data_IF_610054438141
#
_entry.id   IF_610054438141
#
_cell.length_a   1.000
_cell.length_b   1.000
_cell.length_c   1.000
_cell.angle_alpha   90.00
_cell.angle_beta   90.00
_cell.angle_gamma   90.00
#
_symmetry.space_group_name_H-M   'P 1'
#
loop_
_entity.id
_entity.type
_entity.pdbx_description
1 polymer ?
#
# COMPACT_ATOMS: atom_id res chain seq x y z
N UNK A 1 -7.84 -17.53 -1.91
CA UNK A 1 -8.03 -17.27 -0.37
C UNK A 1 -7.34 -16.63 0.18
N UNK A 2 -7.15 -15.29 0.86
CA UNK A 2 -5.90 -14.96 1.81
C UNK A 2 -6.22 -15.05 2.52
N UNK A 3 -5.05 -15.64 3.72
CA UNK A 3 -5.28 -16.22 4.97
C UNK A 3 -5.73 -15.04 5.70
N UNK A 4 -7.16 -14.95 6.66
CA UNK A 4 -7.06 -14.37 7.87
C UNK A 4 -6.40 -13.98 8.90
N UNK A 5 -5.16 -14.90 8.89
CA UNK A 5 -3.67 -14.42 9.70
C UNK A 5 -2.89 -13.23 9.35
N UNK A 6 -3.11 -12.94 7.78
CA UNK A 6 -2.33 -12.25 7.15
C UNK A 6 -3.09 -10.71 7.36
N UNK A 7 -4.78 -10.74 7.68
CA UNK A 7 -4.95 -9.35 8.20
C UNK A 7 -4.90 -9.10 9.52
N UNK A 8 -4.53 -10.15 10.65
CA UNK A 8 -3.93 -9.80 11.92
C UNK A 8 -3.03 -9.21 12.34
N UNK A 9 -1.59 -9.20 10.97
CA UNK A 9 -1.02 -8.66 10.80
C UNK A 9 -0.61 -7.52 10.62
N UNK A 10 -1.54 -6.35 10.53
CA UNK A 10 -1.78 -5.60 9.96
C UNK A 10 -0.90 -4.14 10.87
N UNK A 11 -0.68 -2.84 10.37
CA UNK A 11 -0.10 -2.06 10.84
C UNK A 11 -0.88 -1.23 11.51
N UNK A 12 -1.07 -1.07 13.02
CA UNK A 12 -2.04 -0.65 13.77
C UNK A 12 -3.50 -0.40 13.06
N UNK A 13 -3.94 -1.57 12.58
CA UNK A 13 -5.24 -1.60 11.57
C UNK A 13 -6.67 -0.84 12.48
N UNK A 14 -6.33 -0.87 13.44
CA UNK A 14 -7.13 0.24 14.35
C UNK A 14 -7.06 1.16 14.02
N UNK A 15 -5.86 1.79 13.27
CA UNK A 15 -5.92 3.27 13.76
C UNK A 15 -6.00 4.03 12.32
N UNK A 16 -7.03 5.50 12.95
CA UNK A 16 -7.72 6.09 11.34
C UNK A 16 -6.93 6.72 10.28
N UNK A 17 -7.19 5.92 9.28
CA UNK A 17 -6.70 6.14 8.25
C UNK A 17 -5.92 7.64 7.77
N UNK A 18 -4.89 7.92 7.47
CA UNK A 18 -4.69 9.62 7.33
C UNK A 18 -4.86 9.75 5.76
N UNK A 19 -4.73 10.97 5.39
CA UNK A 19 -4.92 11.69 4.05
C UNK A 19 -3.52 11.95 4.02
N UNK A 20 -2.83 11.78 2.51
CA UNK A 20 -1.12 11.57 2.29
C UNK A 20 -0.72 12.82 2.97
N UNK A 21 -1.19 13.94 3.08
CA UNK A 21 -0.85 15.45 3.28
C UNK A 21 -0.28 15.16 5.23
N UNK A 22 -1.80 14.60 5.77
CA UNK A 22 -1.32 14.35 6.79
C UNK A 22 -0.31 13.44 7.47
N UNK A 23 -0.06 12.52 6.79
CA UNK A 23 0.23 11.34 6.74
C UNK A 23 2.34 11.67 6.71
N UNK A 24 2.26 12.34 5.63
CA UNK A 24 3.53 13.04 5.44
C UNK A 24 4.19 13.87 6.25
N UNK A 25 3.27 14.09 7.01
CA UNK A 25 4.09 15.13 8.49
C UNK A 25 4.27 14.29 9.72
N UNK A 26 3.12 12.87 9.85
CA UNK A 26 3.01 12.60 11.05
C UNK A 26 4.30 11.40 10.91
N UNK A 27 4.19 10.75 10.08
CA UNK A 27 5.45 9.65 9.61
C UNK A 27 6.97 9.51 10.31
N UNK A 28 7.42 8.84 10.76
CA UNK A 28 7.94 8.30 12.08
C UNK A 28 9.19 7.94 11.07
N UNK A 29 10.69 7.82 11.41
CA UNK A 29 11.80 7.50 10.64
C UNK A 29 12.10 6.18 11.26
N UNK A 30 11.33 5.26 11.77
CA UNK A 30 11.69 4.42 12.69
C UNK A 30 11.07 2.99 11.38
N UNK A 31 12.07 1.95 11.85
CA UNK A 31 11.40 0.66 11.39
C UNK A 31 9.84 0.36 11.31
N UNK A 32 9.36 0.03 10.76
CA UNK A 32 7.60 -0.46 10.97
C UNK A 32 7.13 -1.38 9.60
N UNK A 33 5.55 -0.98 9.93
CA UNK A 33 4.58 -1.53 8.59
C UNK A 33 3.62 -0.45 8.33
N UNK A 34 3.39 -0.51 6.87
CA UNK A 34 2.71 0.56 6.27
C UNK A 34 1.31 -0.07 5.72
N UNK A 35 0.30 0.27 5.76
CA UNK A 35 -0.72 -0.40 4.97
C UNK A 35 -1.04 1.18 4.36
N UNK A 36 -1.29 1.17 3.08
CA UNK A 36 -2.66 1.66 1.80
C UNK A 36 -3.94 1.61 1.88
N UNK A 37 -4.81 2.60 1.63
CA UNK A 37 -6.79 1.99 1.77
C UNK A 37 -7.32 2.83 0.85
N UNK A 38 -8.16 2.42 0.50
CA UNK A 38 -8.75 3.36 -0.69
C UNK A 38 -10.53 2.72 -0.36
N UNK A 39 -11.10 3.80 -0.72
CA UNK A 39 -12.56 3.40 -1.01
C UNK A 39 -12.74 2.63 -1.82
N UNK A 40 -13.64 1.45 -1.86
CA UNK A 40 -13.76 1.10 -2.96
C UNK A 40 -14.47 1.33 -4.38
N UNK A 41 -15.31 2.34 -4.08
CA UNK A 41 -15.25 3.43 -5.42
C UNK A 41 -14.14 4.24 -6.25
N UNK A 42 -13.30 4.29 -5.50
CA UNK A 42 -11.87 4.71 -5.85
C UNK A 42 -11.00 4.05 -6.56
N UNK A 43 -10.97 3.08 -6.37
CA UNK A 43 -10.42 2.04 -6.92
C UNK A 43 -11.25 0.80 -7.29
N UNK A 44 -12.24 0.69 -8.05
CA UNK A 44 -13.08 -0.32 -8.91
C UNK A 44 -12.92 -1.64 -8.11
N UNK A 45 -11.87 -2.31 -8.24
CA UNK A 45 -11.37 -3.69 -7.99
C UNK A 45 -10.92 -3.84 -6.62
N UNK A 46 -10.68 -3.14 -5.55
CA UNK A 46 -10.55 -3.04 -4.22
C UNK A 46 -11.51 -3.92 -3.39
N UNK A 47 -11.05 -5.62 -3.75
CA UNK A 47 -11.80 -6.42 -2.38
C UNK A 47 -10.76 -6.39 -1.19
N UNK A 48 -10.47 -5.91 -0.59
CA UNK A 48 -9.49 -5.84 0.45
C UNK A 48 -10.24 -6.13 1.87
N UNK A 49 -9.59 -6.77 2.68
CA UNK A 49 -10.06 -6.34 3.93
C UNK A 49 -10.80 -4.83 4.53
N UNK A 50 -11.86 -4.76 4.82
CA UNK A 50 -12.37 -3.32 5.48
C UNK A 50 -11.35 -2.74 6.56
N UNK A 51 -11.18 -1.52 6.89
CA UNK A 51 -10.40 -1.35 8.05
C UNK A 51 -11.53 -0.72 9.01
N UNK A 52 -10.83 -1.20 10.09
CA UNK A 52 -12.05 -1.95 11.36
C UNK A 52 -12.58 0.07 11.85
N UNK A 53 -11.50 0.89 11.82
CA UNK A 53 -11.88 2.33 12.49
C UNK A 53 -12.75 3.35 11.20
N UNK A 54 -12.77 2.72 10.30
CA UNK A 54 -12.81 3.52 8.60
C UNK A 54 -13.88 2.32 7.77
N UNK A 55 -14.56 1.35 8.11
CA UNK A 55 -14.92 0.90 7.04
C UNK A 55 -15.93 1.03 5.68
N UNK A 56 -15.37 2.24 5.38
CA UNK A 56 -15.71 2.93 3.89
C UNK A 56 -14.00 2.65 3.20
N UNK A 57 -13.27 1.82 3.81
CA UNK A 57 -11.89 1.72 3.55
C UNK A 57 -11.57 0.70 3.15
N UNK A 58 -10.79 0.18 2.12
CA UNK A 58 -11.04 -1.22 1.77
C UNK A 58 -9.13 -1.45 1.74
N UNK A 59 -7.97 -2.30 2.41
CA UNK A 59 -7.11 -2.44 2.40
C UNK A 59 -6.31 -2.64 0.66
N UNK A 60 -5.67 -1.69 -0.22
CA UNK A 60 -5.17 -2.14 -1.19
C UNK A 60 -3.66 -2.79 -1.22
N UNK A 61 -2.82 -2.21 0.06
CA UNK A 61 -1.21 -2.51 -0.22
C UNK A 61 -0.38 -2.53 1.24
N UNK A 62 -0.17 -3.59 1.56
CA UNK A 62 0.76 -4.16 3.24
C UNK A 62 2.41 -3.67 2.97
N UNK A 63 2.97 -3.16 3.28
CA UNK A 63 4.37 -2.99 3.33
C UNK A 63 5.09 -2.91 4.31
N UNK A 64 6.56 -3.08 4.03
CA UNK A 64 7.68 -2.74 5.41
C UNK A 64 8.53 -1.69 5.16
N UNK A 65 9.31 -1.28 6.24
CA UNK A 65 10.28 -0.40 5.78
C UNK A 65 11.27 -0.28 6.74
N UNK A 66 12.83 -0.35 7.10
CA UNK A 66 13.65 0.12 7.94
C UNK A 66 13.60 1.34 8.20
N UNK A 67 13.03 2.47 7.64
CA UNK A 67 13.21 3.83 7.62
C UNK A 67 11.31 4.07 7.23
N UNK A 68 10.70 4.51 7.95
CA UNK A 68 8.80 4.56 7.29
C UNK A 68 9.01 5.76 6.77
N UNK A 69 9.35 7.27 7.06
CA UNK A 69 9.21 8.44 6.32
C UNK A 69 10.08 8.14 5.30
N UNK A 70 11.32 7.57 5.10
CA UNK A 70 12.26 7.94 3.87
C UNK A 70 11.70 6.61 2.85
N UNK A 71 11.00 5.62 3.11
CA UNK A 71 10.23 4.61 2.01
C UNK A 71 9.49 5.11 1.70
N UNK A 72 8.42 5.91 2.15
CA UNK A 72 7.14 6.50 1.71
C UNK A 72 6.90 7.63 1.22
N UNK A 73 7.68 8.99 1.66
CA UNK A 73 7.68 9.91 0.91
C UNK A 73 8.23 9.80 -0.55
N UNK A 74 9.72 9.65 -0.49
CA UNK A 74 10.35 9.91 -1.46
C UNK A 74 9.63 8.70 -2.67
N UNK A 75 9.99 7.29 -2.12
CA UNK A 75 9.56 6.32 -3.21
C UNK A 75 8.13 5.72 -3.68
N UNK A 76 7.41 5.92 -2.17
CA UNK A 76 5.51 5.76 -3.28
C UNK A 76 4.86 7.04 -3.61
N UNK A 77 5.34 8.22 -3.07
CA UNK A 77 4.69 9.39 -3.25
C UNK A 77 5.83 10.27 -4.55
N UNK A 78 6.79 10.23 -4.86
CA UNK A 78 7.10 10.63 -6.29
C UNK A 78 7.97 9.75 -7.87
N UNK A 79 8.12 8.84 -6.98
CA UNK A 79 8.75 8.23 -8.55
C UNK A 79 8.11 6.51 -8.71
N UNK A 80 7.18 6.49 -9.84
CA UNK A 80 7.00 4.77 -10.39
C UNK A 80 7.62 4.50 -10.37
N UNK A 81 9.14 4.59 -11.17
CA UNK A 81 10.21 3.36 -11.18
C UNK A 81 11.30 2.89 -10.31
N UNK A 82 10.68 2.87 -9.13
CA UNK A 82 11.18 2.62 -8.05
C UNK A 82 9.64 1.70 -7.08
N UNK A 83 9.05 2.07 -7.50
CA UNK A 83 7.96 1.56 -6.92
C UNK A 83 6.49 0.52 -7.49
N UNK A 84 6.67 -0.12 -7.33
CA UNK A 84 5.85 -1.56 -7.13
C UNK A 84 4.54 -0.93 -7.06
N UNK A 85 4.07 -0.43 -5.85
CA UNK A 85 2.59 0.05 -5.86
C UNK A 85 2.78 0.94 -6.27
N UNK A 86 3.24 2.33 -6.91
CA UNK A 86 2.94 2.91 -8.04
C UNK A 86 2.69 2.34 -9.63
N UNK A 87 3.36 0.98 -9.57
CA UNK A 87 2.94 0.63 -10.67
C UNK A 87 1.83 -0.53 -10.75
N UNK A 88 1.51 -0.73 -9.93
CA UNK A 88 0.27 -2.08 -9.40
C UNK A 88 -0.87 -0.80 -9.96
N UNK A 89 -0.93 0.75 -9.27
CA UNK A 89 -1.94 1.33 -8.89
C UNK A 89 -1.91 1.99 -10.61
N UNK A 90 -1.54 2.13 -10.94
CA UNK A 90 -1.11 3.46 -12.20
C UNK A 90 -1.93 1.76 -13.37
N UNK A 91 -1.74 0.43 -13.32
CA UNK A 91 -2.35 -0.25 -14.11
C UNK A 91 -3.99 -0.42 -13.25
N UNK A 92 -4.04 -0.74 -12.21
CA UNK A 92 -5.30 -0.64 -11.97
C UNK A 92 -6.31 0.57 -12.66
N UNK A 93 -5.39 1.93 -12.23
CA UNK A 93 -6.37 3.02 -12.70
C UNK A 93 -6.54 2.85 -13.96
N UNK A 94 -6.04 2.80 -15.00
CA UNK A 94 -5.63 2.80 -16.63
C UNK A 94 -7.03 2.43 -17.23
N UNK A 95 -7.29 1.94 -17.22
CA UNK A 95 -8.93 1.96 -17.85
C UNK A 95 -9.95 3.61 -17.20
N UNK A 96 -9.65 3.95 -16.23
CA UNK A 96 -10.66 5.38 -15.45
C UNK A 96 -9.57 6.51 -16.06
N UNK A 97 -8.12 5.93 -16.30
CA UNK A 97 -7.04 7.21 -16.08
C UNK A 97 -6.27 7.53 -17.21
N UNK A 98 -6.65 6.30 -17.83
CA UNK A 98 -5.76 6.68 -19.48
C UNK A 98 -4.37 7.33 -19.53
N UNK A 99 -3.67 6.56 -18.54
CA UNK A 99 -2.06 6.91 -18.21
C UNK A 99 -1.27 6.29 -19.68
N UNK A 100 -0.44 7.24 -20.05
CA UNK A 100 0.57 6.70 -20.97
C UNK A 100 1.92 6.26 -20.55
N UNK A 101 2.44 5.59 -21.29
CA UNK A 101 3.40 4.98 -20.62
C UNK A 101 4.72 4.85 -21.72
N UNK A 102 5.85 4.82 -21.09
CA UNK A 102 7.27 4.70 -21.96
C UNK A 102 8.07 3.76 -21.54
N UNK A 103 8.99 2.85 -22.70
CA UNK A 103 9.75 2.20 -22.25
C UNK A 103 11.03 2.72 -22.14
N UNK A 104 11.46 2.03 -21.14
CA UNK A 104 13.14 2.21 -20.11
C UNK A 104 13.74 1.18 -20.22
N UNK A 105 14.06 0.64 -19.04
CA UNK A 105 14.69 -0.99 -18.61
C UNK A 105 13.57 -1.68 -18.41
N UNK A 106 12.29 -0.83 -18.38
CA UNK A 106 10.90 -1.91 -17.61
C UNK A 106 9.83 -0.73 -18.21
N UNK A 107 8.45 -0.76 -18.33
CA UNK A 107 7.48 0.09 -18.42
C UNK A 107 6.93 0.80 -17.40
N UNK A 108 7.19 2.16 -17.80
CA UNK A 108 7.19 2.98 -17.14
C UNK A 108 5.92 4.61 -17.24
N UNK A 109 5.52 4.87 -16.30
CA UNK A 109 4.80 5.95 -16.66
C UNK A 109 5.69 7.21 -17.34
N UNK A 110 4.89 7.73 -18.69
CA UNK A 110 5.19 9.23 -18.72
C UNK A 110 5.69 10.40 -17.62
N UNK A 111 6.45 11.51 -17.54
CA UNK A 111 6.62 12.26 -16.57
C UNK A 111 5.37 12.99 -16.32
N UNK A 112 4.47 13.43 -16.96
CA UNK A 112 2.95 13.93 -16.83
C UNK A 112 1.96 13.09 -16.26
N UNK A 113 1.91 11.73 -16.82
CA UNK A 113 1.08 10.78 -15.91
C UNK A 113 1.84 10.02 -14.64
N UNK A 114 2.44 10.58 -13.90
CA UNK A 114 3.67 10.29 -12.78
C UNK A 114 3.03 11.51 -11.62
N UNK A 115 2.62 12.55 -12.78
CA UNK A 115 1.91 14.03 -11.88
C UNK A 115 1.13 13.43 -11.50
N UNK A 116 0.17 13.27 -12.77
CA UNK A 116 -1.41 12.49 -12.86
C UNK A 116 -1.29 11.41 -11.13
N UNK A 117 -0.85 10.46 -11.23
CA UNK A 117 -0.93 9.46 -10.78
C UNK A 117 -0.89 9.63 -8.89
N UNK A 118 1.07 11.13 -9.20
CA UNK A 118 0.56 11.37 -7.45
C UNK A 118 -0.79 12.02 -7.42
N UNK A 119 -1.29 13.28 -8.15
CA UNK A 119 -2.46 13.58 -7.79
C UNK A 119 -3.65 13.04 -7.40
N UNK A 120 -3.93 11.87 -8.15
CA UNK A 120 -4.46 10.28 -7.79
C UNK A 120 -4.28 10.08 -6.29
N UNK A 121 -3.17 9.27 -6.13
CA UNK A 121 -3.08 9.04 -4.67
C UNK A 121 -3.38 10.05 -3.58
N UNK A 122 -2.93 10.91 -3.80
CA UNK A 122 -3.40 12.33 -2.98
C UNK A 122 -4.61 12.90 -2.54
N UNK A 123 -5.80 12.20 -3.28
CA UNK A 123 -6.75 12.58 -3.10
C UNK A 123 -7.64 11.47 -2.51
N UNK A 124 -7.24 10.30 -3.33
CA UNK A 124 -7.91 9.26 -3.26
C UNK A 124 -7.88 7.45 -2.13
N UNK A 125 -6.08 7.80 -1.86
CA UNK A 125 -5.57 7.08 -0.80
C UNK A 125 -5.17 7.70 0.43
N UNK A 126 -5.43 6.81 1.34
CA UNK A 126 -5.02 6.84 2.79
C UNK A 126 -3.84 5.99 3.32
N UNK A 127 -3.80 6.37 4.21
CA UNK A 127 -2.32 5.54 4.95
C UNK A 127 -2.46 5.65 6.30
N UNK A 128 -2.20 4.10 7.06
CA UNK A 128 -1.71 3.79 8.17
C UNK A 128 -0.38 3.36 8.24
N UNK A 129 0.09 3.40 9.54
CA UNK A 129 1.55 2.90 9.62
C UNK A 129 1.96 2.31 11.50
N UNK A 130 2.64 1.51 11.39
CA UNK A 130 2.96 1.13 13.23
C UNK A 130 4.67 1.16 13.53
N UNK A 131 5.11 1.26 14.21
CA UNK A 131 6.55 0.86 14.58
C UNK A 131 6.45 -0.62 14.83
N UNK A 132 7.14 -1.64 14.07
CA UNK A 132 7.42 -2.39 14.17
C UNK A 132 9.16 -3.03 14.16
N UNK A 133 9.96 -3.90 15.33
CA UNK A 133 11.53 -3.17 15.28
C UNK A 133 11.27 -4.61 14.54
N UNK A 134 10.97 -5.94 13.79
CA UNK A 134 11.25 -7.06 13.34
C UNK A 134 10.22 -7.63 12.14
N UNK A 135 10.24 -6.70 11.36
CA UNK A 135 8.83 -7.53 10.28
C UNK A 135 9.29 -8.48 9.34
N UNK A 136 9.97 -9.84 10.27
CA UNK A 136 10.04 -10.72 9.30
C UNK A 136 9.28 -11.93 9.57
N UNK A 137 8.71 -11.88 10.16
CA UNK A 137 7.43 -13.21 10.58
C UNK A 137 6.01 -13.13 10.12
N UNK A 138 6.24 -12.75 8.63
CA UNK A 138 5.00 -12.75 8.08
C UNK A 138 4.70 -13.81 6.89
N UNK A 139 5.44 -14.84 6.81
CA UNK A 139 5.80 -16.05 6.57
C UNK A 139 6.14 -16.90 7.51
N UNK A 140 5.86 -18.08 7.71
CA UNK A 140 5.02 -19.34 6.93
C UNK A 140 4.27 -19.96 8.08
N UNK A 141 2.71 -20.09 7.52
CA UNK A 141 2.34 -21.48 8.32
C UNK A 141 2.78 -22.28 8.07
N UNK A 142 3.41 -22.93 9.20
CA UNK A 142 3.75 -24.68 9.57
C UNK A 142 2.89 -24.97 9.91
N UNK A 143 2.21 -26.00 9.70
CA UNK A 143 1.45 -27.11 10.08
C UNK A 143 2.31 -28.28 10.64
N UNK A 144 2.06 -28.57 12.11
CA UNK A 144 2.72 -29.51 12.72
C UNK A 144 1.81 -30.60 12.30
N UNK A 145 2.72 -31.90 11.54
CA UNK A 145 2.20 -32.81 10.69
C UNK A 145 1.02 -33.85 11.23
N UNK A 146 0.22 -34.53 10.29
CA UNK A 146 -0.71 -35.75 10.61
C UNK A 146 -0.07 -36.99 10.21
N UNK A 147 0.22 -37.65 10.30
CA UNK A 147 0.83 -38.93 9.99
C UNK A 147 -0.29 -39.92 9.45
N UNK A 148 0.42 -40.23 8.42
CA UNK A 148 -0.26 -41.54 7.19
C UNK A 148 -0.55 -42.80 8.58
N UNK A 149 -1.44 -43.01 8.51
CA UNK A 149 -2.05 -44.42 8.42
C UNK A 149 -1.56 -45.59 6.92
#
# INVERSE_FOLDING_TARGET
>A
MLDATVLQAAADPHAKPHDLRAAVAALPITTGLYAWWAAPEAVATVGGPANESSPGQRLLWLGKAKRLRTRIVPNHIRDSGRSTLRRALAGLLMPVEEYCTTWTDRVVLIPGDEQRLTGCMRQRLRLTWCDHPDPVSLRQGSSPGSARP
#
